data_IF_580632669598
#
_entry.id   IF_580632669598
#
_cell.length_a   1.000
_cell.length_b   1.000
_cell.length_c   1.000
_cell.angle_alpha   90.00
_cell.angle_beta   90.00
_cell.angle_gamma   90.00
#
_symmetry.space_group_name_H-M   'P 1'
#
loop_
_entity.id
_entity.type
_entity.pdbx_description
1 polymer ?
#
# COMPACT_ATOMS: atom_id res chain seq x y z
N UNK A 1 -22.98 27.37 -11.18
CA UNK A 1 -24.13 27.28 -11.06
C UNK A 1 -24.07 25.43 -11.68
N UNK A 2 -23.55 24.90 -11.03
CA UNK A 2 -23.72 23.06 -11.28
C UNK A 2 -24.25 22.64 -10.48
N UNK A 3 -25.22 21.90 -11.78
CA UNK A 3 -26.29 20.78 -11.53
C UNK A 3 -25.52 19.51 -11.12
N UNK A 4 -25.68 19.09 -10.31
CA UNK A 4 -26.31 17.99 -9.53
C UNK A 4 -26.89 16.73 -9.49
N UNK A 5 -26.23 15.94 -10.88
CA UNK A 5 -27.49 15.16 -10.79
C UNK A 5 -27.33 13.80 -10.25
N UNK A 6 -28.23 13.50 -9.53
CA UNK A 6 -28.39 11.99 -8.94
C UNK A 6 -29.03 10.83 -9.66
N UNK A 7 -29.48 10.66 -10.37
CA UNK A 7 -30.11 9.85 -11.08
C UNK A 7 -29.37 8.42 -11.77
N UNK A 8 -29.21 7.39 -10.88
CA UNK A 8 -28.67 5.87 -11.00
C UNK A 8 -29.18 5.56 -11.82
N UNK A 9 -29.93 5.51 -13.12
CA UNK A 9 -30.87 4.97 -13.59
C UNK A 9 -30.26 5.01 -15.15
N UNK A 10 -29.15 5.10 -15.43
CA UNK A 10 -28.87 5.96 -16.79
C UNK A 10 -27.03 5.38 -16.67
N UNK A 11 -26.37 4.79 -16.27
CA UNK A 11 -25.37 4.27 -16.12
C UNK A 11 -24.69 3.47 -17.54
N UNK A 12 -26.24 3.00 -17.67
CA UNK A 12 -25.43 2.08 -19.24
C UNK A 12 -25.67 2.22 -20.59
N UNK A 13 -25.74 3.91 -20.47
CA UNK A 13 -25.61 4.20 -21.80
C UNK A 13 -23.87 4.87 -22.00
N UNK A 14 -23.35 5.10 -21.24
CA UNK A 14 -22.07 5.44 -21.20
C UNK A 14 -21.07 4.22 -21.54
N UNK A 15 -21.46 3.17 -21.12
CA UNK A 15 -19.98 2.21 -21.30
C UNK A 15 -20.24 2.49 -22.72
N UNK A 16 -21.07 2.07 -24.13
CA UNK A 16 -21.35 2.30 -25.77
C UNK A 16 -20.67 3.30 -25.71
N UNK A 17 -20.07 4.20 -25.21
CA UNK A 17 -19.05 5.65 -25.95
C UNK A 17 -17.66 5.07 -25.53
N UNK A 18 -17.17 4.12 -25.02
CA UNK A 18 -15.74 4.22 -24.64
C UNK A 18 -14.88 4.99 -23.88
N UNK A 19 -16.52 5.46 -22.87
CA UNK A 19 -15.44 6.50 -22.19
C UNK A 19 -15.09 5.77 -20.36
N UNK A 20 -13.53 5.62 -20.19
CA UNK A 20 -13.83 5.17 -18.85
C UNK A 20 -14.16 5.76 -18.31
N UNK A 21 -15.60 5.23 -17.35
CA UNK A 21 -15.99 5.85 -16.10
C UNK A 21 -15.25 5.02 -14.74
N UNK A 22 -14.52 5.99 -14.34
CA UNK A 22 -13.64 5.69 -12.77
C UNK A 22 -15.36 5.36 -12.18
N UNK A 23 -15.87 4.38 -11.80
CA UNK A 23 -17.01 4.17 -10.66
C UNK A 23 -16.67 5.05 -9.61
N UNK A 24 -17.20 5.75 -9.23
CA UNK A 24 -16.57 6.60 -8.25
C UNK A 24 -17.20 5.83 -6.68
N UNK A 25 -16.01 4.98 -6.47
CA UNK A 25 -16.30 3.92 -5.55
C UNK A 25 -16.59 4.86 -4.22
N UNK A 26 -17.48 4.67 -3.50
CA UNK A 26 -17.40 5.20 -2.53
C UNK A 26 -16.67 4.84 -1.07
N UNK A 27 -15.87 5.54 -0.91
CA UNK A 27 -14.88 5.65 -0.04
C UNK A 27 -15.50 5.05 1.29
N UNK A 28 -16.97 5.57 1.80
CA UNK A 28 -17.60 5.00 2.89
C UNK A 28 -17.34 3.88 3.42
N UNK A 29 -17.82 2.87 1.59
CA UNK A 29 -17.86 1.14 2.15
C UNK A 29 -16.91 0.36 2.32
N UNK A 30 -15.54 1.16 1.60
CA UNK A 30 -14.27 0.56 1.72
C UNK A 30 -14.15 0.80 3.64
N UNK A 31 -14.34 1.73 3.75
CA UNK A 31 -14.04 2.44 5.30
C UNK A 31 -14.72 1.05 6.37
N UNK A 32 -15.96 0.76 5.81
CA UNK A 32 -17.04 -0.09 6.67
C UNK A 32 -16.40 -1.14 6.58
N UNK A 33 -16.14 -2.12 5.11
CA UNK A 33 -15.19 -3.16 5.13
C UNK A 33 -14.30 -4.12 6.25
N UNK A 34 -13.15 -2.52 5.67
CA UNK A 34 -12.03 -2.16 6.75
C UNK A 34 -11.88 -3.04 7.81
N UNK A 35 -13.15 -2.35 8.70
CA UNK A 35 -13.40 -2.90 9.64
C UNK A 35 -14.15 -4.06 10.21
N UNK A 36 -14.27 -4.77 9.76
CA UNK A 36 -15.09 -6.10 9.79
C UNK A 36 -13.78 -7.44 9.10
N UNK A 37 -12.67 -6.87 8.76
CA UNK A 37 -12.03 -7.76 8.14
C UNK A 37 -10.45 -7.26 9.09
N UNK A 38 -9.93 -8.65 9.54
CA UNK A 38 -8.82 -7.86 10.33
C UNK A 38 -7.44 -8.01 8.95
N UNK A 39 -7.60 -6.85 8.50
CA UNK A 39 -6.16 -6.52 7.78
C UNK A 39 -5.27 -6.48 8.47
N UNK A 40 -4.46 -7.78 8.53
CA UNK A 40 -3.09 -7.53 8.53
C UNK A 40 -2.38 -6.41 8.80
N UNK A 41 -1.59 -6.20 10.44
CA UNK A 41 -1.68 -4.33 10.74
C UNK A 41 -0.46 -3.16 9.71
N UNK A 42 -0.90 -4.10 8.80
CA UNK A 42 0.57 -3.52 7.59
C UNK A 42 0.13 -3.27 6.25
N UNK A 43 -1.35 -3.25 5.68
CA UNK A 43 -1.78 -2.58 4.68
C UNK A 43 -2.43 -1.49 4.58
N UNK A 44 -1.98 -0.48 3.94
CA UNK A 44 -2.54 0.85 3.52
C UNK A 44 -3.25 0.98 2.41
N UNK A 45 -3.01 0.37 1.19
CA UNK A 45 -3.76 0.33 -0.12
C UNK A 45 -3.60 -0.75 -0.50
N UNK A 46 -4.61 -1.02 -1.52
CA UNK A 46 -4.51 -2.31 -2.49
C UNK A 46 -5.34 -1.41 -3.61
N UNK A 47 -4.74 -1.79 -5.00
CA UNK A 47 -4.87 -1.57 -5.84
C UNK A 47 -6.21 -1.78 -6.95
N UNK A 48 -7.15 -1.61 -7.30
CA UNK A 48 -8.24 -2.00 -7.44
C UNK A 48 -8.22 -3.56 -8.43
N UNK A 49 -7.40 -3.73 -9.22
CA UNK A 49 -7.05 -5.35 -9.93
C UNK A 49 -6.86 -6.09 -8.99
N UNK A 50 -6.68 -5.61 -7.63
CA UNK A 50 -6.14 -6.72 -6.61
C UNK A 50 -5.07 -7.16 -6.71
N UNK A 51 -4.07 -6.66 -7.84
CA UNK A 51 -2.47 -7.33 -8.23
C UNK A 51 -0.94 -6.64 -7.21
N UNK A 52 -1.66 -5.73 -6.88
CA UNK A 52 -0.31 -4.88 -6.04
C UNK A 52 -1.23 -4.18 -4.85
N UNK A 53 -0.12 -4.58 -3.49
CA UNK A 53 -0.56 -3.65 -2.49
C UNK A 53 -0.07 -2.87 -1.64
N UNK A 54 -0.04 -1.29 -1.31
CA UNK A 54 1.15 -0.84 -0.81
C UNK A 54 0.75 -0.95 1.03
N UNK A 55 2.17 -1.88 1.48
CA UNK A 55 2.12 -1.97 2.96
C UNK A 55 3.53 -1.51 3.70
N UNK A 56 3.05 -1.34 5.34
CA UNK A 56 3.80 -0.42 5.75
C UNK A 56 4.29 -1.55 6.62
N UNK A 57 5.65 -1.33 7.49
CA UNK A 57 6.14 -1.81 8.28
C UNK A 57 7.06 -1.28 9.00
N UNK A 58 7.15 -1.20 10.66
CA UNK A 58 8.14 -0.61 11.43
C UNK A 58 9.61 -1.15 11.14
N UNK A 59 10.89 -0.84 10.95
CA UNK A 59 11.76 -1.04 10.74
C UNK A 59 12.91 -1.48 12.14
N UNK A 60 12.73 -3.06 12.24
CA UNK A 60 12.95 -3.69 12.97
C UNK A 60 14.74 -3.57 13.36
N UNK A 61 15.34 -3.59 14.33
CA UNK A 61 16.54 -3.46 14.22
C UNK A 61 17.79 -4.15 13.77
N UNK A 62 17.54 -5.11 13.13
CA UNK A 62 18.41 -5.84 12.12
C UNK A 62 18.34 -5.22 10.90
N UNK A 63 17.28 -4.60 10.37
CA UNK A 63 17.63 -4.00 9.34
C UNK A 63 18.08 -2.34 9.17
N UNK A 64 18.09 -1.66 10.70
CA UNK A 64 18.74 -0.58 10.86
C UNK A 64 20.25 0.13 9.89
N UNK A 65 20.82 0.20 9.09
CA UNK A 65 22.00 0.24 8.55
C UNK A 65 22.38 0.19 7.25
N UNK A 66 20.84 -0.72 6.82
CA UNK A 66 21.00 -1.49 6.07
C UNK A 66 20.45 -0.56 4.53
N UNK A 67 21.02 -0.31 2.95
CA UNK A 67 20.27 -0.10 2.27
C UNK A 67 18.94 -0.53 1.53
N UNK A 68 18.41 0.64 1.50
CA UNK A 68 16.76 -0.14 0.58
C UNK A 68 16.66 -0.42 -0.60
N UNK A 69 18.04 -0.74 -1.31
CA UNK A 69 18.63 -2.11 -2.82
C UNK A 69 18.39 -3.24 -2.24
N UNK A 70 19.09 -3.27 -0.60
CA UNK A 70 19.52 -4.55 0.09
C UNK A 70 17.94 -4.97 0.40
N UNK A 71 16.90 -4.36 1.10
CA UNK A 71 15.81 -4.58 1.60
C UNK A 71 14.99 -5.40 0.32
N UNK A 72 14.90 -4.67 -1.02
CA UNK A 72 13.97 -4.35 -1.83
C UNK A 72 14.43 -6.15 -2.67
N UNK A 73 15.65 -6.69 -2.55
CA UNK A 73 16.14 -7.40 -3.21
C UNK A 73 16.02 -9.06 -2.62
N UNK A 74 16.37 -8.55 -1.17
CA UNK A 74 16.25 -9.71 -0.11
C UNK A 74 14.72 -10.31 0.07
N UNK A 75 13.91 -9.51 0.07
CA UNK A 75 12.27 -9.34 0.38
C UNK A 75 11.46 -9.35 -0.93
N UNK A 76 12.46 -8.92 -2.21
CA UNK A 76 10.95 -9.07 -3.35
C UNK A 76 10.22 -7.95 -3.44
N UNK A 77 10.59 -6.93 -2.59
CA UNK A 77 9.59 -5.81 -2.49
C UNK A 77 10.04 -4.33 -3.34
N UNK A 78 9.16 -3.16 -3.67
CA UNK A 78 9.64 -1.86 -3.91
C UNK A 78 9.47 -0.71 -2.92
N UNK A 79 10.06 -0.39 -2.27
CA UNK A 79 10.00 0.85 -1.64
C UNK A 79 9.29 2.13 -2.13
N UNK A 80 8.62 2.49 -1.47
CA UNK A 80 7.59 3.88 -2.19
C UNK A 80 8.20 5.10 -0.94
N UNK A 81 8.31 5.09 0.19
CA UNK A 81 8.88 5.94 1.23
C UNK A 81 8.73 5.22 2.52
N UNK A 82 9.94 6.09 3.14
CA UNK A 82 9.60 5.91 4.17
C UNK A 82 9.45 7.31 5.13
N UNK A 83 8.37 7.25 6.24
CA UNK A 83 8.35 8.18 7.54
C UNK A 83 8.77 8.09 8.62
N UNK A 84 9.81 9.10 8.70
CA UNK A 84 10.90 9.61 9.65
C UNK A 84 10.37 10.24 10.53
N UNK A 85 10.63 10.62 11.81
CA UNK A 85 10.38 11.32 12.88
C UNK A 85 8.45 12.28 12.41
N UNK A 86 7.35 11.58 11.66
CA UNK A 86 6.48 12.10 10.99
C UNK A 86 7.07 13.07 9.73
N UNK A 87 7.80 12.83 8.97
CA UNK A 87 8.39 13.33 7.86
C UNK A 87 8.35 12.57 6.95
N UNK A 88 7.63 12.32 5.47
CA UNK A 88 8.01 11.52 4.55
C UNK A 88 9.04 12.12 3.78
N UNK A 89 9.82 10.87 3.98
CA UNK A 89 11.26 11.06 2.92
C UNK A 89 10.83 9.76 1.49
N UNK A 90 11.24 10.58 0.59
CA UNK A 90 11.22 9.37 -1.00
C UNK A 90 12.80 9.08 -0.69
N UNK A 91 12.67 7.50 -0.87
CA UNK A 91 13.76 6.57 -0.92
C UNK A 91 14.05 6.23 -2.61
N UNK A 92 15.74 6.55 -2.07
CA UNK A 92 16.31 5.77 -3.22
C UNK A 92 17.42 4.30 -2.98
N UNK A 93 17.93 4.07 -3.73
CA UNK A 93 18.82 2.71 -3.91
C UNK A 93 19.32 2.91 -2.65
N UNK A 94 20.32 4.11 -2.46
CA UNK A 94 20.92 4.27 -1.46
C UNK A 94 20.56 4.77 -0.18
N UNK A 95 19.22 4.86 0.20
CA UNK A 95 18.75 5.26 1.47
C UNK A 95 19.24 4.39 2.17
N UNK A 96 19.70 4.66 3.24
CA UNK A 96 19.84 3.86 4.36
C UNK A 96 18.62 3.84 5.57
N UNK A 97 18.34 2.99 6.04
CA UNK A 97 17.25 2.42 6.42
C UNK A 97 17.72 3.36 8.24
N UNK A 98 16.90 3.98 9.11
CA UNK A 98 17.50 4.01 10.57
C UNK A 98 16.07 3.78 11.55
N UNK A 99 16.73 3.40 12.62
CA UNK A 99 16.04 3.58 14.16
C UNK A 99 14.52 4.14 13.76
N UNK A 100 13.57 3.72 14.55
CA UNK A 100 12.06 4.27 14.49
C UNK A 100 11.89 4.90 12.80
N UNK A 101 12.31 4.67 12.12
CA UNK A 101 12.05 4.55 10.41
C UNK A 101 10.58 3.55 10.51
N UNK A 102 9.45 3.97 9.34
CA UNK A 102 8.13 3.22 9.01
C UNK A 102 8.31 3.16 7.52
N UNK A 103 8.56 2.05 7.05
CA UNK A 103 9.09 1.88 5.80
C UNK A 103 7.59 1.55 5.05
N UNK A 104 7.01 2.24 4.08
CA UNK A 104 5.68 1.84 2.99
C UNK A 104 6.77 1.35 1.63
N UNK A 105 6.03 -0.37 1.35
CA UNK A 105 6.49 -0.36 0.37
C UNK A 105 4.89 -1.06 -0.48
N UNK A 106 5.71 -1.20 -1.59
CA UNK A 106 5.10 -2.02 -2.71
C UNK A 106 5.25 -3.61 -2.77
N UNK A 107 4.05 -4.45 -2.80
CA UNK A 107 4.40 -6.14 -2.79
C UNK A 107 3.48 -6.33 -4.33
N UNK A 108 3.51 -7.44 -4.37
CA UNK A 108 2.28 -8.41 -5.62
C UNK A 108 1.29 -8.95 -4.28
N UNK A 109 0.33 -8.59 -4.81
CA UNK A 109 -0.60 -9.44 -3.17
C UNK A 109 -0.28 -10.43 -3.11
N UNK A 110 -0.40 -11.16 -4.20
CA UNK A 110 0.31 -13.10 -4.26
C UNK A 110 1.34 -13.47 -3.36
N UNK A 111 2.41 -12.23 -3.37
CA UNK A 111 3.88 -12.27 -2.00
C UNK A 111 3.51 -11.83 -0.94
N UNK A 112 2.40 -11.24 -0.46
CA UNK A 112 2.15 -10.61 0.83
C UNK A 112 2.31 -11.30 1.96
N UNK A 113 1.68 -12.52 2.15
CA UNK A 113 1.75 -13.57 2.90
C UNK A 113 3.53 -14.17 3.18
N UNK A 114 4.21 -14.24 2.38
CA UNK A 114 5.47 -14.62 2.03
C UNK A 114 6.79 -13.42 2.40
N UNK A 115 6.20 -12.14 2.45
CA UNK A 115 6.85 -11.21 3.16
C UNK A 115 6.95 -10.74 4.02
N UNK A 116 5.37 -10.74 4.71
CA UNK A 116 5.17 -10.70 6.17
C UNK A 116 5.78 -11.73 7.39
N UNK A 117 5.77 -13.06 6.32
CA UNK A 117 6.66 -14.52 7.29
C UNK A 117 7.79 -13.90 7.04
N UNK A 118 8.86 -13.62 6.33
CA UNK A 118 10.13 -12.89 6.11
C UNK A 118 10.47 -11.69 7.35
N UNK A 119 9.61 -10.74 7.00
CA UNK A 119 9.71 -9.78 8.10
C UNK A 119 9.79 -10.48 9.60
N UNK A 120 8.61 -10.89 9.98
CA UNK A 120 8.38 -11.51 11.08
C UNK A 120 9.30 -12.23 11.81
N UNK A 121 9.94 -13.17 10.88
CA UNK A 121 11.16 -13.60 11.64
C UNK A 121 12.54 -12.85 11.88
N UNK A 122 12.76 -11.80 10.97
CA UNK A 122 13.93 -11.05 10.94
C UNK A 122 13.58 -10.04 12.34
N UNK A 123 12.43 -9.90 12.72
CA UNK A 123 11.51 -9.21 14.31
C UNK A 123 11.83 -9.43 15.18
N UNK A 124 12.34 -11.09 15.45
CA UNK A 124 12.34 -11.78 16.67
C UNK A 124 13.91 -12.26 17.25
N UNK A 125 14.98 -11.53 16.90
CA UNK A 125 16.36 -11.06 17.18
C UNK A 125 16.34 -10.51 17.89
#
# INVERSE_FOLDING_TARGET
MVARISDPRRAEVYERLGIPTVGSVDRTTALLLARVLPLPPDVVYTEDTGYLSLCRVPVGPSWVGHEISALEAELGIRAAYVLRFSKVLMVEASTVLQENDELFYFVAESQREAVASRLARNFKE
#
